data_IF_930297532940
#
_entry.id   IF_930297532940
#
_cell.length_a   1.000
_cell.length_b   1.000
_cell.length_c   1.000
_cell.angle_alpha   90.00
_cell.angle_beta   90.00
_cell.angle_gamma   90.00
#
_symmetry.space_group_name_H-M   'P 1'
#
loop_
_entity.id
_entity.type
_entity.pdbx_description
1 polymer ?
#
# COMPACT_ATOMS: atom_id res chain seq x y z
N UNK A 1 -7.81 -0.46 -17.18
CA UNK A 1 -9.13 0.12 -17.75
C UNK A 1 -8.61 1.45 -17.12
N UNK A 2 -7.69 2.15 -17.73
CA UNK A 2 -7.16 3.54 -17.08
C UNK A 2 -7.51 4.97 -18.20
N UNK A 3 -7.52 6.20 -17.03
CA UNK A 3 -7.51 7.44 -18.02
C UNK A 3 -6.76 7.87 -18.86
N UNK A 4 -5.78 7.08 -18.93
CA UNK A 4 -4.66 7.22 -19.93
C UNK A 4 -5.29 7.36 -21.60
N UNK A 5 -6.20 6.39 -21.62
CA UNK A 5 -6.51 6.28 -23.14
C UNK A 5 -7.34 7.09 -23.58
N UNK A 6 -8.53 7.66 -22.41
CA UNK A 6 -9.55 8.77 -22.93
C UNK A 6 -8.50 9.73 -23.01
N UNK A 7 -7.05 10.15 -22.12
CA UNK A 7 -6.54 11.62 -22.47
C UNK A 7 -6.07 11.49 -23.93
N UNK A 8 -5.52 10.22 -24.16
CA UNK A 8 -4.88 10.51 -25.55
C UNK A 8 -5.86 10.27 -26.68
N UNK A 9 -7.27 10.16 -26.93
CA UNK A 9 -8.17 9.64 -27.51
C UNK A 9 -9.01 11.08 -27.27
N UNK A 10 -8.77 12.16 -27.01
CA UNK A 10 -8.83 13.64 -26.65
C UNK A 10 -10.71 13.10 -26.00
N UNK A 11 -10.78 12.59 -25.20
CA UNK A 11 -12.37 12.60 -24.23
C UNK A 11 -12.43 13.19 -23.65
N UNK A 12 -11.26 13.53 -22.79
CA UNK A 12 -11.09 14.45 -21.31
C UNK A 12 -10.88 15.98 -22.01
N UNK A 13 -11.09 17.19 -21.23
CA UNK A 13 -10.93 18.19 -21.26
C UNK A 13 -9.54 18.68 -20.79
N UNK A 14 -8.32 19.59 -21.13
CA UNK A 14 -7.24 20.02 -20.44
C UNK A 14 -7.67 20.76 -19.49
N UNK A 15 -7.78 20.64 -18.09
CA UNK A 15 -8.19 21.39 -16.85
C UNK A 15 -7.70 22.91 -17.12
N UNK A 16 -6.60 23.01 -18.01
CA UNK A 16 -5.82 24.50 -18.01
C UNK A 16 -6.79 25.40 -18.97
N UNK A 17 -7.52 24.66 -20.47
CA UNK A 17 -8.84 25.45 -20.74
C UNK A 17 -9.85 25.54 -20.00
N UNK A 18 -9.95 25.31 -19.06
CA UNK A 18 -11.18 25.75 -18.50
C UNK A 18 -11.23 27.20 -17.85
N UNK A 19 -12.35 27.92 -18.26
CA UNK A 19 -12.60 28.83 -17.41
C UNK A 19 -12.56 29.46 -15.80
N UNK A 20 -11.90 29.98 -15.19
CA UNK A 20 -11.94 30.54 -13.69
C UNK A 20 -10.86 29.10 -13.35
N UNK A 21 -10.38 28.49 -14.18
CA UNK A 21 -9.80 27.57 -13.01
C UNK A 21 -7.88 28.02 -12.83
N UNK A 22 -7.69 27.90 -11.79
CA UNK A 22 -6.18 28.56 -11.41
C UNK A 22 -5.52 27.34 -10.80
N UNK A 23 -5.16 26.26 -11.08
CA UNK A 23 -4.01 25.67 -10.77
C UNK A 23 -3.17 25.82 -9.35
N UNK A 24 -3.01 26.96 -9.41
CA UNK A 24 -2.02 27.77 -8.26
C UNK A 24 -2.97 28.36 -6.49
N UNK A 25 -4.04 27.69 -6.25
CA UNK A 25 -4.96 27.78 -5.66
C UNK A 25 -5.13 27.10 -4.70
N UNK A 26 -4.88 26.96 -3.35
CA UNK A 26 -4.31 26.56 -2.12
C UNK A 26 -5.35 24.85 -1.58
N UNK A 27 -6.36 24.99 -2.71
CA UNK A 27 -7.11 23.58 -2.43
C UNK A 27 -6.92 22.56 -3.63
N UNK A 28 -5.83 23.13 -4.36
CA UNK A 28 -5.50 21.66 -5.96
C UNK A 28 -3.77 20.79 -4.94
N UNK A 29 -3.55 20.01 -5.16
CA UNK A 29 -2.49 19.51 -5.40
C UNK A 29 -1.39 19.59 -6.67
N UNK A 30 -0.55 20.46 -6.18
CA UNK A 30 0.50 20.93 -7.20
C UNK A 30 1.35 19.80 -7.84
N UNK A 31 1.30 18.75 -7.32
CA UNK A 31 2.56 17.50 -7.34
C UNK A 31 1.81 16.95 -8.32
N UNK A 32 0.46 16.22 -7.82
CA UNK A 32 -0.51 15.69 -8.63
C UNK A 32 -0.63 16.14 -9.85
N UNK A 33 -1.39 17.37 -9.87
CA UNK A 33 -1.01 17.60 -11.24
C UNK A 33 0.04 18.04 -12.31
N UNK A 34 1.13 17.95 -11.98
CA UNK A 34 2.54 17.79 -12.27
C UNK A 34 2.96 16.51 -12.82
N UNK A 35 2.76 15.63 -11.46
CA UNK A 35 2.81 14.44 -11.98
C UNK A 35 2.13 13.52 -13.10
N UNK A 36 0.34 13.77 -12.95
CA UNK A 36 -0.38 13.38 -14.07
C UNK A 36 -0.77 14.37 -14.99
N UNK A 37 0.43 15.39 -15.49
CA UNK A 37 0.18 16.11 -16.46
C UNK A 37 0.52 15.12 -17.64
N UNK A 38 0.24 14.81 -19.19
CA UNK A 38 0.44 14.32 -20.35
C UNK A 38 0.84 15.63 -21.49
N UNK A 39 1.61 15.65 -21.81
CA UNK A 39 2.48 16.30 -22.79
C UNK A 39 1.78 17.78 -22.64
N UNK A 40 2.16 18.55 -21.18
CA UNK A 40 2.01 19.98 -20.64
C UNK A 40 0.66 19.99 -20.50
N UNK A 41 -0.75 18.77 -20.43
CA UNK A 41 -2.21 19.18 -20.44
C UNK A 41 -2.27 18.24 -18.85
N UNK A 42 -3.13 19.12 -18.57
CA UNK A 42 -4.19 18.48 -17.28
C UNK A 42 -5.19 17.90 -17.43
N UNK A 43 -5.41 16.80 -17.16
CA UNK A 43 -6.36 15.75 -17.61
C UNK A 43 -7.15 15.28 -16.09
N UNK A 44 -6.30 15.53 -15.06
CA UNK A 44 -6.87 14.92 -13.82
C UNK A 44 -6.32 15.82 -12.46
N UNK A 45 -7.09 16.12 -11.84
CA UNK A 45 -6.59 17.10 -10.39
C UNK A 45 -7.09 16.41 -9.24
N UNK A 46 -6.70 16.23 -8.39
CA UNK A 46 -6.40 16.05 -7.31
C UNK A 46 -6.43 16.90 -5.55
N UNK A 47 -6.69 17.38 -4.74
CA UNK A 47 -7.00 18.30 -3.62
C UNK A 47 -7.89 18.52 -2.76
N UNK A 48 -8.37 19.32 -1.95
CA UNK A 48 -8.97 19.24 -1.02
C UNK A 48 -10.71 19.16 -1.38
N UNK A 49 -10.59 19.14 -2.65
CA UNK A 49 -12.43 19.19 -3.20
C UNK A 49 -12.92 17.68 -3.06
N UNK A 50 -11.79 16.66 -2.97
CA UNK A 50 -12.25 15.25 -2.97
C UNK A 50 -11.78 14.97 -1.43
N UNK A 51 -12.34 13.79 -0.76
CA UNK A 51 -11.57 13.62 0.48
C UNK A 51 -10.81 12.13 -0.27
N UNK A 52 -11.37 11.54 -1.57
CA UNK A 52 -10.45 10.57 -2.35
C UNK A 52 -8.97 10.70 -2.28
N UNK A 53 -8.96 12.15 -2.42
CA UNK A 53 -7.29 12.39 -2.31
C UNK A 53 -6.38 12.30 -1.28
N UNK A 54 -6.76 12.20 0.00
CA UNK A 54 -6.19 11.96 1.42
C UNK A 54 -6.78 9.99 2.07
N UNK A 55 -8.01 9.98 1.03
CA UNK A 55 -8.32 8.80 1.56
C UNK A 55 -7.96 7.54 1.18
N UNK A 56 -7.36 7.39 0.02
CA UNK A 56 -6.51 6.79 -1.02
C UNK A 56 -4.62 6.75 -0.29
N UNK A 57 -4.48 7.33 0.55
CA UNK A 57 -2.94 7.35 1.21
C UNK A 57 -2.74 6.25 1.75
N UNK A 58 -1.79 5.27 1.33
CA UNK A 58 -1.40 4.06 1.58
C UNK A 58 -0.56 4.38 3.23
N UNK A 59 -0.27 2.86 4.01
CA UNK A 59 0.50 2.98 4.66
C UNK A 59 -0.14 1.75 5.26
N UNK A 60 1.24 1.14 6.08
CA UNK A 60 0.83 0.53 7.19
C UNK A 60 0.88 0.43 8.60
N UNK A 61 -0.62 -0.32 8.50
CA UNK A 61 -0.99 -0.20 10.18
C UNK A 61 -0.01 -1.46 11.03
N UNK A 62 0.05 -1.62 11.93
CA UNK A 62 1.01 -2.78 12.96
C UNK A 62 0.36 -2.65 14.19
N UNK A 63 -0.03 -3.85 14.94
CA UNK A 63 -0.58 -4.24 16.29
C UNK A 63 0.25 -3.84 17.21
N UNK A 64 -0.04 -3.02 17.93
CA UNK A 64 1.20 -2.60 18.84
C UNK A 64 1.29 -4.07 20.18
N UNK A 65 0.07 -3.82 20.40
CA UNK A 65 0.08 -4.75 21.34
C UNK A 65 1.05 -6.35 21.56
N UNK A 66 0.94 -7.26 20.28
CA UNK A 66 1.38 -8.02 19.34
C UNK A 66 3.10 -7.25 18.78
N UNK A 67 3.18 -6.79 18.57
CA UNK A 67 4.23 -5.98 19.03
C UNK A 67 5.42 -6.03 20.13
N UNK A 68 4.72 -5.59 21.25
CA UNK A 68 5.17 -5.34 22.73
C UNK A 68 5.39 -6.86 23.14
N UNK A 69 4.51 -7.76 22.79
CA UNK A 69 4.12 -9.00 23.49
C UNK A 69 5.78 -10.23 22.88
N UNK A 70 5.41 -9.62 21.79
CA UNK A 70 7.00 -10.66 20.91
C UNK A 70 8.11 -9.64 21.08
N UNK A 71 8.29 -8.51 22.09
CA UNK A 71 9.76 -7.77 22.42
C UNK A 71 10.03 -7.33 21.30
N UNK A 72 9.49 -6.92 20.12
CA UNK A 72 9.87 -6.11 18.82
C UNK A 72 10.66 -4.84 19.24
N UNK A 73 11.63 -4.38 18.56
CA UNK A 73 12.03 -3.09 18.68
C UNK A 73 11.07 -2.20 18.19
N UNK A 74 11.06 -0.83 18.83
CA UNK A 74 9.89 0.38 18.70
C UNK A 74 10.22 0.72 17.21
N UNK A 75 9.20 0.42 16.03
CA UNK A 75 9.31 0.74 14.92
C UNK A 75 9.48 1.91 14.48
N UNK A 76 8.83 3.09 14.91
CA UNK A 76 9.29 4.64 14.53
C UNK A 76 10.20 5.34 14.78
N UNK A 77 11.07 4.68 16.02
CA UNK A 77 12.49 4.83 15.71
C UNK A 77 13.32 4.46 14.80
N UNK A 78 12.80 3.71 14.09
CA UNK A 78 13.06 2.63 12.87
C UNK A 78 13.03 3.80 11.88
N UNK A 79 12.25 3.73 11.52
CA UNK A 79 11.17 4.88 10.45
C UNK A 79 12.04 6.59 10.86
N UNK A 80 12.46 7.24 12.15
CA UNK A 80 12.69 8.28 12.10
C UNK A 80 14.26 8.23 11.59
N UNK A 81 14.81 7.19 12.07
CA UNK A 81 16.44 7.20 11.84
C UNK A 81 16.91 6.33 10.49
N UNK A 82 15.91 6.42 9.62
CA UNK A 82 15.95 5.96 7.83
C UNK A 82 16.35 4.25 7.65
N UNK A 83 16.03 3.74 9.13
CA UNK A 83 16.63 2.43 9.16
C UNK A 83 15.47 1.68 8.95
N UNK A 84 14.06 1.81 8.89
CA UNK A 84 12.79 0.42 8.36
C UNK A 84 13.43 0.73 6.77
N UNK A 85 13.16 -0.68 7.04
CA UNK A 85 13.85 -1.75 5.71
C UNK A 85 13.17 -3.21 5.64
N UNK A 86 12.55 -3.38 4.48
CA UNK A 86 12.15 -4.46 3.75
C UNK A 86 12.80 -5.98 4.33
N UNK A 87 14.32 -5.67 5.05
CA UNK A 87 14.78 -7.06 5.40
C UNK A 87 14.71 -6.83 7.26
N UNK A 88 14.23 -5.84 7.91
CA UNK A 88 13.78 -5.65 8.92
C UNK A 88 12.12 -5.94 9.23
N UNK A 89 11.52 -5.91 7.99
CA UNK A 89 10.11 -5.82 8.17
C UNK A 89 10.22 -7.51 8.16
N UNK A 90 10.91 -8.01 7.59
CA UNK A 90 10.56 -9.72 7.16
C UNK A 90 11.13 -10.45 8.36
N UNK A 91 12.14 -9.67 9.24
CA UNK A 91 12.73 -10.40 10.55
C UNK A 91 11.91 -10.47 11.64
N UNK A 92 10.94 -9.31 11.68
CA UNK A 92 9.77 -8.96 12.37
C UNK A 92 8.64 -9.97 12.15
N UNK A 93 7.91 -10.07 10.74
CA UNK A 93 7.15 -11.01 10.01
C UNK A 93 6.92 -12.37 10.81
N UNK A 94 8.64 -12.98 10.72
CA UNK A 94 9.05 -14.31 10.58
C UNK A 94 8.95 -14.20 12.31
N UNK A 95 8.93 -13.65 13.30
CA UNK A 95 8.84 -13.74 14.66
C UNK A 95 7.95 -14.30 15.38
N UNK A 96 6.17 -13.48 14.61
CA UNK A 96 5.44 -13.41 15.09
C UNK A 96 4.02 -14.54 14.32
N UNK A 97 4.36 -14.83 12.84
CA UNK A 97 3.56 -16.02 12.45
C UNK A 97 4.01 -16.97 13.08
N UNK A 98 2.64 -17.83 13.23
CA UNK A 98 2.10 -19.30 14.10
C UNK A 98 1.28 -19.64 13.55
N UNK A 99 1.57 -21.08 13.45
CA UNK A 99 0.18 -22.40 13.34
C UNK A 99 -0.39 -22.37 14.86
N UNK A 100 -1.53 -21.91 14.75
CA UNK A 100 -2.33 -21.64 16.27
C UNK A 100 -2.78 -22.82 16.22
N UNK A 101 -3.10 -24.08 15.22
CA UNK A 101 -4.20 -24.96 15.23
C UNK A 101 -2.89 -26.46 15.48
N UNK A 102 -1.47 -25.83 15.08
CA UNK A 102 -0.78 -26.78 15.11
C UNK A 102 -1.24 -28.15 13.83
N UNK A 103 -1.48 -28.05 12.84
CA UNK A 103 -1.73 -28.99 11.78
C UNK A 103 -0.43 -29.33 10.57
N UNK A 104 0.40 -27.94 11.08
CA UNK A 104 1.64 -27.76 10.10
C UNK A 104 1.14 -27.07 8.76
N UNK A 105 0.04 -26.03 8.86
CA UNK A 105 -0.35 -25.37 7.39
C UNK A 105 -0.74 -24.29 8.20
N UNK A 106 -0.23 -22.97 7.29
CA UNK A 106 -0.57 -21.19 7.55
C UNK A 106 -2.29 -21.41 6.84
N UNK A 107 -3.00 -21.51 7.07
CA UNK A 107 -4.18 -20.93 6.79
C UNK A 107 -5.20 -19.49 7.74
N UNK A 108 -6.38 -19.92 7.02
CA UNK A 108 -7.06 -18.32 8.08
C UNK A 108 -7.62 -18.88 9.62
N UNK A 109 -6.90 -19.62 10.33
CA UNK A 109 -7.34 -19.74 11.92
C UNK A 109 -5.96 -19.22 12.25
N UNK A 110 -4.71 -19.38 11.85
CA UNK A 110 -3.38 -18.88 12.28
C UNK A 110 -3.10 -17.27 12.05
N UNK A 111 -1.78 -17.22 12.94
CA UNK A 111 -1.19 -15.77 13.06
C UNK A 111 -0.22 -15.28 12.20
N UNK A 112 -0.48 -14.58 10.92
CA UNK A 112 -0.06 -14.03 10.21
C UNK A 112 1.11 -12.81 10.65
N UNK A 113 2.27 -12.78 9.84
CA UNK A 113 3.63 -11.48 10.38
C UNK A 113 3.11 -10.40 9.32
N UNK A 114 2.38 -10.66 8.18
CA UNK A 114 2.28 -9.66 7.20
C UNK A 114 0.95 -10.27 6.08
N UNK A 115 0.10 -8.96 6.23
CA UNK A 115 -1.00 -9.54 4.90
C UNK A 115 -0.48 -8.24 4.25
N UNK A 116 -0.24 -8.73 2.59
CA UNK A 116 0.04 -7.76 1.43
C UNK A 116 -0.87 -7.35 0.68
N UNK A 117 -1.56 -6.47 0.59
CA UNK A 117 -2.48 -5.84 -0.45
C UNK A 117 -1.97 -6.32 -1.92
N UNK A 118 -1.12 -5.40 -2.17
CA UNK A 118 -0.34 -5.56 -3.36
C UNK A 118 1.54 -5.06 -3.14
N UNK A 119 2.05 -6.11 -3.83
CA UNK A 119 3.43 -5.71 -3.81
C UNK A 119 3.97 -4.20 -4.59
N UNK A 120 3.24 -3.23 -5.24
CA UNK A 120 2.98 -2.11 -5.80
C UNK A 120 3.64 -1.33 -4.48
N UNK A 121 3.27 -1.29 -3.71
CA UNK A 121 2.91 -0.14 -2.52
C UNK A 121 4.73 -0.73 -2.07
N UNK A 122 4.79 -1.71 -1.95
CA UNK A 122 6.19 -2.17 -1.23
C UNK A 122 7.75 -1.52 -1.73
N UNK A 123 7.39 -1.93 -3.29
CA UNK A 123 8.35 -1.24 -4.50
C UNK A 123 8.47 0.35 -4.57
N UNK A 124 6.98 1.01 -4.03
CA UNK A 124 7.19 2.22 -4.23
C UNK A 124 7.80 3.08 -2.95
N UNK A 125 7.81 2.58 -1.70
CA UNK A 125 7.82 2.43 -0.56
C UNK A 125 9.74 2.05 -0.46
N UNK A 126 10.01 1.41 -1.34
CA UNK A 126 11.59 1.14 -1.21
C UNK A 126 11.63 2.44 -2.25
N UNK A 127 10.97 2.79 -2.82
CA UNK A 127 11.37 4.55 -3.59
C UNK A 127 11.74 3.95 -5.27
N UNK A 128 11.20 2.83 -5.85
CA UNK A 128 10.94 2.66 -7.13
C UNK A 128 9.84 4.00 -7.63
N UNK A 129 10.55 4.28 -8.70
CA UNK A 129 9.55 5.07 -9.34
C UNK A 129 9.38 4.43 -11.10
N UNK A 130 8.32 3.76 -11.64
CA UNK A 130 8.00 3.07 -12.53
C UNK A 130 7.81 3.95 -13.55
N UNK A 131 7.67 5.14 -13.77
CA UNK A 131 8.04 6.23 -14.90
C UNK A 131 8.30 7.37 -14.38
N UNK A 132 9.08 8.04 -14.90
CA UNK A 132 9.86 9.43 -15.06
C UNK A 132 8.65 10.78 -16.29
N UNK A 133 9.34 11.60 -16.12
CA UNK A 133 8.96 12.47 -17.84
C UNK A 133 9.75 13.43 -18.01
N UNK A 134 9.99 13.00 -19.47
CA UNK A 134 11.15 13.77 -20.35
C UNK A 134 10.85 15.29 -20.45
N UNK A 135 11.25 15.94 -21.15
CA UNK A 135 10.98 17.44 -21.36
C UNK A 135 10.66 18.00 -21.77
N UNK A 136 9.60 16.80 -22.62
CA UNK A 136 8.12 17.10 -23.65
C UNK A 136 7.27 16.44 -22.83
N UNK A 137 7.42 16.34 -21.23
CA UNK A 137 6.21 15.80 -20.18
C UNK A 137 5.59 15.02 -20.50
N UNK A 138 6.21 13.90 -21.29
CA UNK A 138 5.81 12.31 -21.61
C UNK A 138 6.46 11.24 -20.45
N UNK A 139 5.51 10.06 -20.58
CA UNK A 139 6.25 9.31 -19.56
C UNK A 139 7.20 8.20 -20.36
N UNK A 140 8.46 7.91 -19.53
CA UNK A 140 9.26 7.38 -19.90
C UNK A 140 9.65 6.47 -18.63
N UNK A 141 9.89 4.97 -18.98
CA UNK A 141 9.93 3.74 -17.92
C UNK A 141 11.55 4.36 -17.44
N UNK A 142 11.13 3.94 -15.79
CA UNK A 142 11.95 4.70 -15.30
C UNK A 142 12.79 3.39 -14.18
N UNK A 143 11.83 2.45 -13.73
CA UNK A 143 12.50 1.11 -12.95
C UNK A 143 12.94 -0.05 -13.58
N UNK A 144 13.90 0.24 -14.77
CA UNK A 144 15.04 -0.25 -14.91
C UNK A 144 16.27 -0.16 -14.96
N UNK A 145 16.55 -0.48 -13.47
CA UNK A 145 18.18 0.29 -12.80
C UNK A 145 18.45 -0.78 -11.70
N UNK A 146 19.26 -0.62 -11.45
CA UNK A 146 19.89 -2.26 -10.23
C UNK A 146 19.10 -1.96 -8.88
N UNK A 147 18.84 -0.13 -8.31
CA UNK A 147 17.93 0.44 -7.60
C UNK A 147 16.57 -0.65 -7.31
N UNK A 148 15.93 -0.59 -8.13
CA UNK A 148 14.73 -1.12 -8.74
C UNK A 148 15.07 -2.65 -9.01
N UNK A 149 15.69 -3.06 -9.67
CA UNK A 149 16.46 -4.51 -8.90
C UNK A 149 16.31 -5.16 -8.40
N UNK A 150 17.39 -4.95 -7.09
CA UNK A 150 17.62 -5.19 -5.69
C UNK A 150 16.08 -5.12 -4.67
N UNK A 151 15.53 -3.87 -5.18
CA UNK A 151 14.47 -3.50 -4.56
C UNK A 151 13.39 -4.93 -4.66
N UNK A 152 13.33 -4.86 -6.02
CA UNK A 152 12.45 -6.50 -6.43
C UNK A 152 12.59 -7.71 -5.96
N UNK A 153 13.79 -7.92 -6.12
CA UNK A 153 14.34 -9.19 -5.32
C UNK A 153 14.08 -9.62 -3.33
N UNK A 154 14.50 -8.49 -2.48
CA UNK A 154 13.92 -8.46 -1.20
C UNK A 154 12.30 -7.79 -1.25
N UNK A 155 11.59 -7.52 -1.92
CA UNK A 155 9.96 -7.49 -1.69
C UNK A 155 9.67 -8.65 -2.01
N UNK A 156 10.24 -8.99 -3.65
CA UNK A 156 9.98 -11.24 -3.98
C UNK A 156 9.96 -12.20 -2.96
N UNK A 157 11.49 -11.88 -2.32
CA UNK A 157 12.28 -12.24 -1.33
C UNK A 157 11.20 -12.69 0.22
N UNK A 158 10.63 -12.01 0.44
CA UNK A 158 9.58 -11.58 1.29
C UNK A 158 8.29 -12.12 1.37
N UNK A 159 7.88 -11.53 -0.13
CA UNK A 159 6.16 -12.22 -0.21
C UNK A 159 6.79 -13.36 -0.85
N UNK A 160 7.81 -14.45 -1.35
CA UNK A 160 7.51 -15.22 -1.46
C UNK A 160 7.68 -16.87 0.28
N UNK A 161 7.88 -16.14 1.15
CA UNK A 161 8.07 -15.89 2.02
C UNK A 161 6.53 -16.86 3.09
N UNK A 162 5.44 -18.04 2.35
CA UNK A 162 4.44 -18.30 2.02
C UNK A 162 3.88 -19.04 3.73
N UNK A 163 4.49 -18.95 4.82
CA UNK A 163 4.90 -19.60 5.67
C UNK A 163 4.57 -18.01 6.89
N UNK A 164 4.38 -16.74 6.40
CA UNK A 164 4.61 -15.57 7.00
C UNK A 164 3.75 -14.56 6.71
N UNK A 165 3.81 -14.19 5.29
CA UNK A 165 3.26 -13.69 4.99
C UNK A 165 1.71 -13.98 3.95
N UNK A 166 0.89 -13.48 4.31
CA UNK A 166 -0.57 -13.49 3.38
C UNK A 166 -0.70 -12.87 2.48
N UNK A 167 -0.69 -13.41 1.41
CA UNK A 167 -0.62 -12.82 -0.09
C UNK A 167 -2.01 -12.81 -0.44
N UNK A 168 -2.58 -11.65 -1.01
CA UNK A 168 -4.53 -11.25 -1.27
C UNK A 168 -4.50 -12.46 -2.11
N UNK A 169 -4.19 -12.80 -3.11
CA UNK A 169 -4.52 -13.64 -4.33
C UNK A 169 -3.86 -15.00 -3.82
N UNK A 170 -3.30 -15.83 -2.87
CA UNK A 170 -3.23 -16.62 -2.52
C UNK A 170 -4.52 -17.52 -1.05
N UNK A 171 -4.57 -15.94 -0.45
CA UNK A 171 -5.96 -16.30 0.17
C UNK A 171 -7.30 -16.02 -0.59
N UNK A 172 -7.30 -15.42 -1.62
CA UNK A 172 -8.80 -15.24 -2.36
C UNK A 172 -8.83 -17.18 -2.91
N UNK A 173 -7.73 -17.85 -2.87
CA UNK A 173 -7.76 -19.24 -3.62
C UNK A 173 -7.71 -20.09 -2.41
N UNK A 174 -7.76 -20.02 -1.69
CA UNK A 174 -7.51 -21.20 -0.36
C UNK A 174 -7.80 -20.66 0.75
N UNK A 175 -8.45 -19.85 0.77
CA UNK A 175 -9.43 -19.24 2.36
C UNK A 175 -10.82 -18.99 2.48
N UNK A 176 -11.45 -19.43 2.83
CA UNK A 176 -13.52 -19.04 2.65
C UNK A 176 -13.68 -17.79 3.02
N UNK A 177 -14.01 -16.68 2.44
CA UNK A 177 -13.86 -15.31 1.85
C UNK A 177 -15.70 -14.72 2.09
N UNK A 178 -16.52 -15.89 1.79
CA UNK A 178 -17.40 -15.78 1.37
C UNK A 178 -18.56 -15.06 2.07
N UNK A 179 -18.34 -14.91 3.60
CA UNK A 179 -18.96 -14.18 4.57
C UNK A 179 -19.22 -12.62 4.33
N UNK A 180 -17.91 -12.15 3.23
CA UNK A 180 -17.15 -10.85 3.16
C UNK A 180 -17.73 -10.42 1.85
N UNK A 181 -18.05 -8.70 1.87
CA UNK A 181 -18.84 -8.22 0.35
C UNK A 181 -16.95 -8.21 -0.07
N UNK A 182 -15.90 -7.97 0.48
CA UNK A 182 -15.31 -7.81 -0.71
C UNK A 182 -13.84 -8.64 -0.06
N UNK A 183 -12.70 -9.36 -0.39
CA UNK A 183 -11.69 -9.76 0.03
C UNK A 183 -10.72 -9.13 1.26
N UNK A 184 -10.68 -8.02 0.33
CA UNK A 184 -9.99 -6.73 1.01
C UNK A 184 -10.63 -7.08 3.26
N UNK A 185 -12.05 -6.61 2.58
CA UNK A 185 -12.60 -7.10 4.34
C UNK A 185 -12.59 -7.84 4.73
N UNK A 186 -11.98 -9.15 4.61
CA UNK A 186 -11.78 -10.01 5.16
C UNK A 186 -10.52 -10.21 5.53
N UNK A 187 -9.25 -9.46 5.14
CA UNK A 187 -7.83 -9.02 5.57
C UNK A 187 -8.10 -8.19 6.72
N UNK A 188 -8.87 -6.97 6.42
CA UNK A 188 -8.90 -6.24 7.09
C UNK A 188 -10.07 -6.52 9.08
N UNK A 189 -10.50 -7.70 8.67
CA UNK A 189 -11.25 -8.28 9.84
C UNK A 189 -9.87 -8.85 10.58
N UNK A 190 -9.16 -10.01 9.52
CA UNK A 190 -8.40 -10.64 10.72
C UNK A 190 -7.12 -9.73 10.97
N UNK A 191 -7.10 -8.27 10.77
CA UNK A 191 -5.60 -7.59 11.77
C UNK A 191 -6.96 -6.65 12.73
N UNK A 192 -8.20 -6.49 12.27
CA UNK A 192 -8.94 -6.30 13.68
C UNK A 192 -9.48 -7.62 15.05
N UNK A 193 -8.79 -8.63 14.57
CA UNK A 193 -9.42 -9.66 15.61
C UNK A 193 -7.59 -10.39 15.63
N UNK A 194 -6.52 -9.32 15.37
CA UNK A 194 -5.75 -9.60 16.36
C UNK A 194 -4.84 -10.85 15.69
N UNK A 195 -5.33 -11.20 14.80
CA UNK A 195 -4.48 -12.32 13.79
C UNK A 195 -2.86 -11.93 12.85
N UNK A 196 -2.79 -10.69 12.97
CA UNK A 196 -1.77 -10.08 11.73
C UNK A 196 -1.36 -9.39 12.81
N UNK A 197 0.31 -9.54 12.09
CA UNK A 197 1.05 -8.23 12.95
C UNK A 197 1.12 -6.94 12.36
N UNK A 198 0.85 -7.07 10.82
CA UNK A 198 1.26 -5.52 10.02
C UNK A 198 0.02 -5.72 8.83
N UNK A 199 -0.60 -4.92 7.99
CA UNK A 199 -1.29 -4.93 7.07
C UNK A 199 -1.38 -3.66 6.34
N UNK A 200 -1.04 -4.06 5.08
CA UNK A 200 -0.84 -2.95 4.09
C UNK A 200 -2.93 -1.95 3.76
N UNK A 201 -2.98 -0.73 3.84
CA UNK A 201 -4.36 -0.24 3.96
C UNK A 201 -4.21 1.19 3.42
N UNK A 202 -5.41 1.37 2.70
CA UNK A 202 -5.98 2.79 2.47
C UNK A 202 -6.42 3.85 3.59
N UNK A 203 -6.11 4.94 3.78
CA UNK A 203 -6.28 5.70 5.32
C UNK A 203 -7.95 5.57 5.28
N UNK A 204 -8.82 5.60 4.35
CA UNK A 204 -10.35 5.35 4.56
C UNK A 204 -10.54 4.13 5.14
N UNK A 205 -9.96 2.72 5.09
CA UNK A 205 -10.40 1.66 5.41
C UNK A 205 -10.05 1.96 7.11
N UNK A 206 -9.31 2.59 7.82
CA UNK A 206 -8.71 2.78 9.15
C UNK A 206 -10.09 2.87 10.01
N UNK A 207 -10.87 3.24 9.88
CA UNK A 207 -12.61 3.50 10.39
C UNK A 207 -13.16 1.79 10.92
N UNK A 208 -12.60 1.04 9.69
CA UNK A 208 -12.92 -0.67 10.19
C UNK A 208 -12.34 -1.27 11.33
N UNK A 209 -11.29 -0.54 11.87
CA UNK A 209 -10.60 -0.98 13.04
C UNK A 209 -10.93 -0.14 14.12
N UNK A 210 -12.09 0.89 14.21
CA UNK A 210 -12.20 1.04 15.14
C UNK A 210 -12.77 0.69 16.62
N UNK A 211 -13.37 -0.46 16.81
CA UNK A 211 -13.64 -1.38 17.40
C UNK A 211 -12.60 -2.56 17.84
N UNK A 212 -11.20 -2.53 17.41
CA UNK A 212 -10.57 -3.10 17.57
C UNK A 212 -10.29 -3.24 19.49
N UNK A 213 -10.40 -3.86 19.55
CA UNK A 213 -9.85 -4.17 21.01
C UNK A 213 -8.37 -3.88 21.68
N UNK A 214 -7.47 -4.41 20.51
CA UNK A 214 -5.86 -4.08 20.46
C UNK A 214 -5.39 -3.10 19.99
N UNK A 215 -4.50 -2.01 20.69
CA UNK A 215 -4.10 -1.03 19.93
C UNK A 215 -3.12 -1.13 18.83
N UNK A 216 -3.41 0.19 17.78
CA UNK A 216 -2.63 -0.24 16.79
C UNK A 216 -1.81 1.16 16.52
N UNK A 217 -0.81 1.06 15.40
CA UNK A 217 -0.31 2.19 14.78
C UNK A 217 -0.19 2.18 13.84
N UNK A 218 0.69 3.34 13.10
CA UNK A 218 0.66 3.57 11.81
C UNK A 218 2.36 3.38 11.15
#
# INVERSE_FOLDING_TARGET
NGLAPLAVSNYLYNWRDMPYFDENMPWWDKNSAAEMSLANRVYLMAGDISMKTSGCVRFFCFNKDMWEDYGLEEPYAFVEAGKWTVDRMAENVRKVSLDLNGDGKMDGTDRWGLLNESPTFLLVGCGVLYTTKDENDLPVVSFVNEHAVGAMEKVKSLLDDKNHVLDYFVMAKGMDTSAFPHIYDYGRSRFAAGQLLMIDICADDIRQFADMDERYGI
#
